data_IF_506894073452
#
_entry.id   IF_506894073452
#
_cell.length_a   1.000
_cell.length_b   1.000
_cell.length_c   1.000
_cell.angle_alpha   90.00
_cell.angle_beta   90.00
_cell.angle_gamma   90.00
#
_symmetry.space_group_name_H-M   'P 1'
#
loop_
_entity.id
_entity.type
_entity.pdbx_description
1 polymer ?
#
# COMPACT_ATOMS: atom_id res chain seq x y z
N UNK A 1 12.42 -4.69 -6.35
CA UNK A 1 11.45 -5.60 -6.08
C UNK A 1 10.39 -5.57 -6.76
N UNK A 2 9.65 -6.46 -6.80
CA UNK A 2 8.10 -6.67 -7.53
C UNK A 2 7.57 -5.29 -7.26
N UNK A 3 7.44 -5.20 -5.94
CA UNK A 3 6.13 -3.63 -5.51
C UNK A 3 7.28 -2.68 -6.36
N UNK A 4 8.76 -2.28 -6.79
CA UNK A 4 9.52 -1.34 -7.37
C UNK A 4 8.95 -0.98 -8.59
N UNK A 5 8.92 -3.04 -9.47
CA UNK A 5 8.65 -2.62 -10.69
C UNK A 5 6.78 -1.94 -10.88
N UNK A 6 6.53 -2.46 -10.19
CA UNK A 6 4.24 -1.89 -10.13
C UNK A 6 4.62 -0.63 -10.01
N UNK A 7 5.17 0.10 -9.24
CA UNK A 7 5.66 1.41 -8.71
C UNK A 7 6.24 1.92 -10.03
N UNK A 8 7.18 1.91 -10.53
CA UNK A 8 7.84 2.65 -11.75
C UNK A 8 6.71 2.17 -13.04
N UNK A 9 6.29 1.23 -13.35
CA UNK A 9 4.94 1.29 -14.32
C UNK A 9 3.67 1.54 -13.84
N UNK A 10 3.42 2.33 -13.09
CA UNK A 10 2.58 3.20 -12.68
C UNK A 10 2.58 4.33 -12.74
N UNK A 11 3.57 4.92 -12.32
CA UNK A 11 4.43 5.96 -12.75
C UNK A 11 4.79 6.84 -14.17
N UNK A 12 5.54 5.31 -14.96
CA UNK A 12 5.64 5.61 -16.16
C UNK A 12 4.08 6.04 -17.06
N UNK A 13 3.13 5.15 -16.64
CA UNK A 13 1.95 5.64 -17.04
C UNK A 13 1.01 6.79 -16.80
N UNK A 14 1.49 7.30 -15.52
CA UNK A 14 0.78 8.50 -14.74
C UNK A 14 1.80 9.75 -15.74
N UNK A 15 3.08 9.97 -15.72
CA UNK A 15 3.48 10.97 -15.72
C UNK A 15 4.05 10.77 -17.59
N UNK A 16 3.73 9.78 -18.01
CA UNK A 16 4.18 9.59 -19.54
C UNK A 16 5.23 9.39 -19.89
N UNK A 17 6.41 9.25 -18.80
CA UNK A 17 7.84 9.00 -19.39
C UNK A 17 8.16 7.99 -19.86
N UNK A 18 8.83 7.85 -20.48
CA UNK A 18 9.84 6.55 -20.58
C UNK A 18 10.96 6.00 -19.57
N UNK A 19 11.31 4.74 -18.98
CA UNK A 19 12.11 4.77 -18.70
C UNK A 19 12.48 5.27 -17.08
N UNK A 20 11.59 4.62 -16.14
CA UNK A 20 11.89 5.07 -14.55
C UNK A 20 12.92 4.12 -14.06
N UNK A 21 13.93 4.60 -13.19
CA UNK A 21 14.58 3.91 -12.51
C UNK A 21 14.52 3.90 -10.91
N UNK A 22 15.02 3.21 -10.06
CA UNK A 22 15.04 3.03 -8.83
C UNK A 22 15.24 4.33 -8.02
N UNK A 23 16.05 5.39 -8.71
CA UNK A 23 16.29 6.49 -7.76
C UNK A 23 15.72 7.50 -8.17
N UNK A 24 14.93 7.58 -9.34
CA UNK A 24 14.38 8.86 -9.56
C UNK A 24 13.52 9.22 -9.39
N UNK A 25 13.13 10.71 -8.89
CA UNK A 25 12.63 11.59 -7.94
C UNK A 25 11.48 11.70 -8.67
N UNK A 26 10.07 11.72 -8.26
CA UNK A 26 8.69 11.67 -8.94
C UNK A 26 8.30 13.25 -9.42
N UNK A 27 8.71 14.27 -8.25
CA UNK A 27 8.65 15.38 -8.79
C UNK A 27 9.56 16.29 -9.80
N UNK A 28 11.23 15.39 -9.63
CA UNK A 28 11.98 15.76 -10.41
C UNK A 28 11.70 15.36 -11.87
N UNK A 29 10.87 14.44 -12.18
CA UNK A 29 10.13 13.66 -13.26
C UNK A 29 8.75 14.91 -14.04
N UNK A 30 8.58 15.43 -12.97
CA UNK A 30 7.42 16.37 -13.57
C UNK A 30 6.05 16.42 -12.89
N UNK A 31 6.26 15.72 -11.64
CA UNK A 31 5.02 15.16 -10.90
C UNK A 31 4.46 16.03 -10.01
N UNK A 32 3.11 16.24 -9.89
CA UNK A 32 2.73 17.05 -8.88
C UNK A 32 1.73 16.19 -8.04
N UNK A 33 0.89 17.46 -7.39
CA UNK A 33 -0.56 16.97 -6.84
C UNK A 33 -1.65 15.85 -7.46
N UNK A 34 -1.83 16.67 -8.05
CA UNK A 34 -2.79 15.87 -9.22
C UNK A 34 -2.04 14.54 -9.90
N UNK A 35 -1.48 14.29 -9.96
CA UNK A 35 -0.42 13.30 -10.98
C UNK A 35 0.35 12.19 -8.94
N UNK A 36 0.47 12.50 -8.64
CA UNK A 36 0.44 11.93 -7.07
C UNK A 36 -1.13 11.27 -6.34
N UNK A 37 -2.21 11.93 -6.77
CA UNK A 37 -3.20 11.80 -6.25
C UNK A 37 -3.65 10.12 -7.51
N UNK A 38 -3.83 10.54 -8.81
CA UNK A 38 -3.44 9.37 -9.88
C UNK A 38 -2.47 8.27 -9.71
N UNK A 39 -1.32 8.59 -9.41
CA UNK A 39 -0.64 7.29 -8.87
C UNK A 39 -1.38 6.71 -7.72
N UNK A 40 -1.37 7.21 -6.39
CA UNK A 40 -2.09 6.45 -5.23
C UNK A 40 -3.04 5.86 -5.57
N UNK A 41 -4.20 5.91 -6.23
CA UNK A 41 -4.94 5.54 -6.57
C UNK A 41 -5.22 4.31 -7.35
N UNK A 42 -4.40 4.32 -9.04
CA UNK A 42 -4.04 3.25 -9.30
C UNK A 42 -3.32 2.33 -8.73
N UNK A 43 -2.33 2.22 -7.46
CA UNK A 43 -1.97 1.81 -6.70
C UNK A 43 -3.08 0.83 -5.60
N UNK A 44 -3.75 1.49 -5.12
CA UNK A 44 -4.68 0.91 -4.83
C UNK A 44 -5.96 0.02 -5.41
N UNK A 45 -5.81 0.07 -6.69
CA UNK A 45 -6.70 -0.54 -7.64
C UNK A 45 -5.78 -1.79 -7.88
N UNK A 46 -4.43 -1.52 -8.43
CA UNK A 46 -3.41 -2.76 -8.57
C UNK A 46 -3.61 -3.85 -7.49
N UNK A 47 -3.43 -3.50 -5.57
CA UNK A 47 -2.95 -3.66 -4.80
C UNK A 47 -3.88 -3.63 -3.63
N UNK A 48 -4.92 -3.25 -3.77
CA UNK A 48 -6.14 -3.47 -2.76
C UNK A 48 -6.09 -2.65 -1.40
N UNK A 49 -4.75 -1.78 -1.60
CA UNK A 49 -4.17 -0.77 -0.74
C UNK A 49 -4.60 0.34 -0.63
N UNK A 50 -4.95 1.18 0.58
CA UNK A 50 -5.05 2.42 0.43
C UNK A 50 -3.86 3.28 1.13
N UNK A 51 -2.82 3.45 0.15
CA UNK A 51 -1.42 4.36 0.56
C UNK A 51 -1.70 5.53 0.72
N UNK A 52 -1.47 6.33 1.72
CA UNK A 52 -1.90 8.03 2.45
C UNK A 52 -0.76 8.55 1.15
N UNK A 53 -1.69 9.62 0.16
CA UNK A 53 -0.54 10.26 -0.24
C UNK A 53 0.60 11.03 0.05
N UNK A 54 0.50 11.33 1.20
CA UNK A 54 1.97 11.89 2.22
C UNK A 54 2.77 11.02 1.84
N UNK A 55 2.80 9.67 1.59
CA UNK A 55 3.59 8.63 1.59
C UNK A 55 4.70 8.82 0.44
N UNK A 56 4.10 9.29 -0.93
CA UNK A 56 4.90 9.79 -2.07
C UNK A 56 5.65 11.23 -1.78
N UNK A 57 4.95 11.99 -0.63
CA UNK A 57 6.04 13.36 -0.60
C UNK A 57 7.00 13.25 -0.22
N UNK A 58 6.75 12.42 1.26
CA UNK A 58 8.26 11.51 1.86
C UNK A 58 8.92 10.90 1.52
N UNK A 59 8.52 9.99 0.29
CA UNK A 59 9.26 8.95 -0.24
C UNK A 59 9.66 9.19 -1.28
N UNK A 60 10.37 9.99 -1.91
CA UNK A 60 9.83 10.95 -3.21
C UNK A 60 10.64 9.55 -4.53
N UNK A 61 11.69 8.93 -4.36
CA UNK A 61 11.82 7.84 -5.24
C UNK A 61 11.39 6.59 -5.54
N UNK A 62 11.08 6.38 -6.30
CA UNK A 62 11.12 4.59 -6.61
C UNK A 62 10.88 3.47 -5.44
N UNK A 63 12.33 3.93 -5.44
CA UNK A 63 12.79 2.56 -4.35
C UNK A 63 12.06 2.92 -3.36
N UNK A 64 12.42 3.89 -2.46
CA UNK A 64 12.04 4.52 -1.05
C UNK A 64 10.91 4.12 -0.97
N UNK A 65 9.60 4.95 -2.34
CA UNK A 65 8.36 4.84 -2.13
C UNK A 65 7.94 3.23 -2.20
N UNK A 66 8.07 2.77 -3.07
CA UNK A 66 7.62 1.21 -3.32
C UNK A 66 8.32 0.57 -1.85
N UNK A 67 9.18 0.58 -1.24
CA UNK A 67 9.44 0.41 0.45
C UNK A 67 8.37 0.38 1.53
N UNK A 68 8.58 1.95 1.29
CA UNK A 68 6.67 2.45 1.83
C UNK A 68 5.67 1.41 1.63
N UNK A 69 5.66 1.52 0.55
CA UNK A 69 4.17 0.41 -0.18
C UNK A 69 3.92 -1.29 0.63
N UNK A 70 4.98 -1.76 0.37
CA UNK A 70 5.94 -2.59 1.14
C UNK A 70 5.28 -3.26 2.61
N UNK A 71 6.26 -1.86 3.11
CA UNK A 71 5.69 -2.19 4.65
C UNK A 71 4.14 -1.86 5.02
N UNK A 72 3.26 -1.09 3.93
CA UNK A 72 1.91 -1.04 4.30
C UNK A 72 1.46 -2.21 3.76
N UNK A 73 1.28 -2.90 3.13
CA UNK A 73 1.02 -4.18 2.79
C UNK A 73 1.47 -5.30 3.93
N UNK A 74 2.24 -5.30 4.26
CA UNK A 74 2.81 -5.88 5.36
C UNK A 74 2.03 -6.21 6.48
N UNK A 75 2.02 -4.37 7.21
CA UNK A 75 0.98 -4.25 8.20
C UNK A 75 -0.67 -4.60 7.86
N UNK A 76 -1.02 -4.42 6.65
CA UNK A 76 -2.53 -5.16 6.15
C UNK A 76 -2.67 -6.64 6.59
N UNK A 77 -1.47 -7.36 6.04
CA UNK A 77 -1.93 -8.62 6.48
C UNK A 77 -1.56 -9.05 7.82
N UNK A 78 -0.60 -7.92 8.45
CA UNK A 78 -0.53 -8.50 9.66
C UNK A 78 -2.19 -8.37 10.92
N UNK A 79 -2.69 -7.02 10.33
CA UNK A 79 -4.13 -6.69 10.62
C UNK A 79 -5.16 -7.64 10.34
N UNK A 80 -5.66 -8.27 9.54
CA UNK A 80 -6.19 -9.14 8.66
C UNK A 80 -6.24 -10.54 9.58
N UNK A 81 -4.82 -10.77 10.22
CA UNK A 81 -4.38 -11.93 10.72
C UNK A 81 -4.70 -12.03 12.29
N UNK A 82 -4.52 -10.91 12.58
CA UNK A 82 -5.32 -10.52 13.97
C UNK A 82 -6.17 -10.72 13.98
N UNK A 83 -7.48 -9.94 12.89
CA UNK A 83 -8.80 -9.73 13.29
C UNK A 83 -9.39 -11.50 12.56
N UNK A 84 -8.77 -12.23 12.38
CA UNK A 84 -9.04 -13.47 11.99
C UNK A 84 -8.93 -14.18 12.85
N UNK A 85 -7.83 -14.10 14.05
CA UNK A 85 -7.94 -14.66 14.98
C UNK A 85 -8.62 -14.49 15.80
N UNK A 86 -8.95 -13.55 16.43
CA UNK A 86 -10.29 -12.54 17.56
C UNK A 86 -11.54 -13.23 16.84
N UNK A 87 -12.28 -13.10 15.45
CA UNK A 87 -12.86 -14.41 15.30
C UNK A 87 -13.33 -15.60 15.81
N UNK A 88 -11.97 -16.17 14.84
CA UNK A 88 -11.94 -17.55 15.46
C UNK A 88 -12.48 -18.22 16.58
N UNK A 89 -11.42 -16.92 17.77
CA UNK A 89 -11.83 -17.16 19.29
C UNK A 89 -13.15 -17.09 19.89
N UNK A 90 -13.79 -15.56 19.24
CA UNK A 90 -15.32 -15.28 19.38
C UNK A 90 -16.03 -16.89 19.09
N UNK A 91 -15.59 -17.28 17.88
CA UNK A 91 -16.88 -18.45 17.04
C UNK A 91 -16.46 -19.35 18.14
N UNK A 92 -15.08 -20.13 18.80
CA UNK A 92 -14.89 -21.26 19.92
C UNK A 92 -15.57 -20.80 20.86
N UNK A 93 -15.77 -19.78 21.81
CA UNK A 93 -16.39 -19.50 22.63
C UNK A 93 -17.75 -19.13 22.88
N UNK A 94 -18.36 -19.10 21.51
CA UNK A 94 -19.84 -19.77 21.40
C UNK A 94 -20.44 -20.40 21.24
N UNK A 95 -19.32 -21.62 20.73
CA UNK A 95 -19.39 -23.32 20.68
C UNK A 95 -19.12 -23.92 22.01
N UNK A 96 -18.58 -23.32 22.78
CA UNK A 96 -17.96 -23.83 24.32
C UNK A 96 -18.99 -23.38 25.22
N UNK A 97 -20.32 -22.56 24.73
CA UNK A 97 -21.16 -22.40 25.72
C UNK A 97 -21.01 -20.88 26.87
N UNK A 98 -19.76 -20.28 26.48
CA UNK A 98 -19.31 -19.63 27.80
C UNK A 98 -19.89 -18.19 27.52
N UNK A 99 -20.94 -18.03 27.44
CA UNK A 99 -21.67 -16.55 27.21
C UNK A 99 -21.33 -15.94 29.08
N UNK A 100 -20.66 -14.90 28.50
CA UNK A 100 -20.33 -14.44 30.13
C UNK A 100 -21.58 -13.88 30.89
N UNK A 101 -21.79 -14.57 31.93
CA UNK A 101 -22.41 -14.27 32.87
C UNK A 101 -22.60 -12.76 33.37
N UNK A 102 -23.54 -11.85 33.47
CA UNK A 102 -23.70 -10.89 34.00
C UNK A 102 -23.23 -10.59 35.27
#
# INVERSE_FOLDING_TARGET
>A
TEVEGLVADVWREVLGVDGIGAHDDFFALGGHSLLATRVVARLRAAIDLAVPLRTLFTHRTVAVFAQAVEAALVAEIDSLSEAAAVELLAAQDALEGNRPTS
#
